data_IF_657348398776
#
_entry.id   IF_657348398776
#
_cell.length_a   1.000
_cell.length_b   1.000
_cell.length_c   1.000
_cell.angle_alpha   90.00
_cell.angle_beta   90.00
_cell.angle_gamma   90.00
#
_symmetry.space_group_name_H-M   'P 1'
#
loop_
_entity.id
_entity.type
_entity.pdbx_description
1 polymer ?
#
# COMPACT_ATOMS: atom_id res chain seq x y z
N UNK A 1 -5.02 -14.34 -1.90
CA UNK A 1 -6.18 -14.36 -0.95
C UNK A 1 -5.39 -14.89 0.45
N UNK A 2 -3.93 -15.94 0.68
CA UNK A 2 -3.72 -16.45 1.71
C UNK A 2 -2.55 -15.44 2.21
N UNK A 3 -1.31 -14.64 1.37
CA UNK A 3 -0.70 -13.90 1.65
C UNK A 3 -1.32 -12.98 2.24
N UNK A 4 -2.34 -12.53 2.43
CA UNK A 4 -3.04 -11.76 3.06
C UNK A 4 -3.58 -11.74 4.58
N UNK A 5 -3.60 -13.24 5.00
CA UNK A 5 -4.42 -13.89 6.17
C UNK A 5 -5.48 -14.06 6.39
N UNK A 6 -5.93 -14.87 4.81
CA UNK A 6 -7.38 -14.80 4.79
C UNK A 6 -7.94 -16.45 5.03
N UNK A 7 -7.08 -17.06 5.87
CA UNK A 7 -6.78 -18.61 5.34
C UNK A 7 -8.34 -19.50 6.51
N UNK A 8 -8.84 -18.37 7.32
CA UNK A 8 -10.18 -18.83 8.32
C UNK A 8 -11.22 -18.55 7.78
N UNK A 9 -11.29 -17.46 6.65
CA UNK A 9 -12.38 -17.41 6.04
C UNK A 9 -12.51 -17.91 4.64
N UNK A 10 -11.72 -18.25 3.99
CA UNK A 10 -11.35 -19.45 3.12
C UNK A 10 -11.92 -20.69 3.48
N UNK A 11 -11.63 -21.26 5.21
CA UNK A 11 -11.85 -22.49 5.35
C UNK A 11 -13.18 -22.27 5.63
N UNK A 12 -13.99 -21.29 5.86
CA UNK A 12 -15.32 -20.92 6.18
C UNK A 12 -16.18 -21.46 4.90
N UNK A 13 -15.55 -20.41 4.14
CA UNK A 13 -16.01 -20.52 2.25
C UNK A 13 -16.83 -21.88 2.10
N UNK A 14 -15.12 -22.52 2.28
CA UNK A 14 -15.21 -24.38 1.51
C UNK A 14 -16.04 -24.75 2.48
N UNK A 15 -16.36 -24.94 3.35
CA UNK A 15 -17.37 -25.45 4.29
C UNK A 15 -18.56 -25.22 3.55
N UNK A 16 -19.21 -24.39 3.63
CA UNK A 16 -20.27 -23.94 3.00
C UNK A 16 -20.81 -24.44 1.05
N UNK A 17 -19.73 -24.78 0.56
CA UNK A 17 -19.83 -24.92 -0.58
C UNK A 17 -20.25 -26.05 -1.03
N UNK A 18 -20.90 -26.60 -1.71
CA UNK A 18 -21.51 -28.11 -2.54
C UNK A 18 -20.27 -29.22 -2.01
N UNK A 19 -20.39 -30.10 -1.51
CA UNK A 19 -18.96 -31.22 -1.70
C UNK A 19 -19.28 -31.76 -2.90
N UNK A 20 -20.07 -31.62 -3.79
CA UNK A 20 -19.73 -31.92 -5.30
C UNK A 20 -19.46 -30.60 -5.97
N UNK A 21 -18.41 -30.54 -6.47
CA UNK A 21 -18.30 -29.15 -7.53
C UNK A 21 -16.71 -29.62 -7.98
N UNK A 22 -16.28 -28.69 -8.98
CA UNK A 22 -15.46 -29.18 -9.91
C UNK A 22 -15.01 -27.53 -9.17
N UNK A 23 -13.17 -27.90 -8.52
CA UNK A 23 -12.66 -26.23 -8.48
C UNK A 23 -11.27 -26.53 -8.79
N UNK A 24 -10.79 -25.54 -9.54
CA UNK A 24 -9.74 -24.87 -10.31
C UNK A 24 -8.98 -23.71 -9.31
N UNK A 25 -7.91 -24.22 -9.49
CA UNK A 25 -6.71 -22.97 -8.61
C UNK A 25 -5.84 -22.12 -9.74
N UNK A 26 -5.67 -21.07 -10.06
CA UNK A 26 -4.99 -20.43 -11.08
C UNK A 26 -4.05 -19.60 -9.90
N UNK A 27 -2.91 -19.98 -10.42
CA UNK A 27 -1.91 -18.75 -9.73
C UNK A 27 -0.47 -18.31 -10.28
N UNK A 28 -0.05 -17.08 -10.51
CA UNK A 28 1.26 -17.15 -11.23
C UNK A 28 2.66 -17.34 -10.57
N UNK A 29 2.62 -17.33 -9.11
CA UNK A 29 3.53 -17.86 -8.13
C UNK A 29 3.27 -19.01 -7.47
N UNK A 30 4.59 -20.09 -7.68
CA UNK A 30 4.25 -21.15 -6.19
C UNK A 30 4.94 -20.94 -4.81
N UNK A 31 4.00 -20.77 -4.06
CA UNK A 31 4.39 -20.84 -2.34
C UNK A 31 3.88 -22.01 -2.18
N UNK A 32 4.44 -22.35 -0.68
CA UNK A 32 3.90 -22.94 0.28
C UNK A 32 2.58 -22.99 1.06
N UNK A 33 1.89 -21.75 0.80
CA UNK A 33 0.60 -21.29 0.99
C UNK A 33 -0.34 -21.71 0.19
N UNK A 34 0.01 -21.35 -1.17
CA UNK A 34 -0.65 -22.15 -2.29
C UNK A 34 -0.77 -23.53 -2.34
N UNK A 35 -0.30 -24.36 -1.72
CA UNK A 35 -0.09 -25.55 -1.32
C UNK A 35 -1.00 -26.05 -1.01
N UNK A 36 -1.34 -24.86 0.88
CA UNK A 36 -1.95 -25.49 1.57
C UNK A 36 -3.16 -25.06 1.36
N UNK A 37 -3.59 -23.96 0.73
CA UNK A 37 -4.91 -23.60 -0.13
C UNK A 37 -5.39 -25.05 -1.19
N UNK A 38 -4.32 -25.55 -1.83
CA UNK A 38 -4.69 -26.58 -2.58
C UNK A 38 -5.18 -28.14 -2.02
N UNK A 39 -4.49 -27.89 -0.81
CA UNK A 39 -5.16 -29.04 0.21
C UNK A 39 -6.45 -28.90 1.40
N UNK A 40 -6.56 -27.56 1.02
CA UNK A 40 -7.96 -27.01 1.49
C UNK A 40 -9.28 -26.93 0.43
N UNK A 41 -9.16 -26.55 -0.53
CA UNK A 41 -10.10 -26.44 -1.29
C UNK A 41 -10.22 -27.24 -2.87
N UNK A 42 -9.23 -27.97 -2.94
CA UNK A 42 -9.37 -28.98 -4.01
C UNK A 42 -9.78 -30.23 -2.95
N UNK A 43 -10.09 -31.07 -4.63
CA UNK A 43 -10.56 -32.70 -4.13
C UNK A 43 -8.75 -34.00 -4.05
N UNK A 44 -8.88 -34.45 -2.81
CA UNK A 44 -7.67 -35.28 -3.14
C UNK A 44 -6.90 -35.47 -4.41
N UNK A 45 -5.82 -35.41 -4.58
CA UNK A 45 -4.89 -36.06 -6.17
C UNK A 45 -5.28 -35.01 -7.47
N UNK A 46 -4.98 -33.65 -7.04
CA UNK A 46 -5.72 -32.41 -7.97
C UNK A 46 -4.95 -32.78 -9.08
N UNK A 47 -5.16 -33.13 -10.12
CA UNK A 47 -3.87 -32.36 -11.55
C UNK A 47 -3.26 -31.52 -11.36
N UNK A 48 -2.15 -31.24 -11.41
CA UNK A 48 -0.91 -30.05 -11.66
C UNK A 48 -0.63 -29.97 -12.75
N UNK A 49 -0.86 -29.12 -13.51
CA UNK A 49 -0.91 -28.49 -14.57
C UNK A 49 0.47 -26.91 -14.40
N UNK A 50 2.03 -27.51 -15.04
CA UNK A 50 2.65 -26.21 -15.26
C UNK A 50 2.78 -25.84 -16.42
N UNK A 51 2.66 -24.26 -16.50
CA UNK A 51 2.76 -23.99 -17.70
C UNK A 51 4.07 -23.51 -17.83
N UNK A 52 4.86 -23.31 -17.10
CA UNK A 52 6.00 -21.87 -17.09
C UNK A 52 6.91 -22.84 -16.77
N UNK A 53 7.15 -23.97 -16.18
CA UNK A 53 8.53 -24.97 -15.50
C UNK A 53 9.57 -24.35 -16.89
N UNK A 54 9.53 -24.45 -18.37
CA UNK A 54 10.30 -24.43 -19.17
C UNK A 54 10.60 -23.22 -19.71
N UNK A 55 9.55 -22.44 -19.45
CA UNK A 55 10.30 -20.91 -19.70
C UNK A 55 11.82 -20.13 -19.10
N UNK A 56 11.80 -19.47 -19.92
CA UNK A 56 13.21 -18.57 -19.43
C UNK A 56 13.00 -17.00 -19.18
N UNK A 57 11.61 -16.76 -19.02
CA UNK A 57 11.28 -15.33 -18.05
C UNK A 57 10.01 -15.85 -17.21
N UNK A 58 9.77 -15.63 -16.44
CA UNK A 58 8.42 -15.40 -15.37
C UNK A 58 7.80 -14.43 -15.50
N UNK A 59 7.89 -13.31 -16.74
CA UNK A 59 7.51 -12.39 -17.25
C UNK A 59 7.24 -12.34 -19.22
N UNK A 60 6.09 -11.79 -19.23
CA UNK A 60 5.37 -11.96 -20.66
C UNK A 60 6.55 -11.01 -21.71
N UNK A 61 6.46 -11.51 -22.88
CA UNK A 61 7.61 -11.55 -23.63
C UNK A 61 7.40 -9.88 -24.52
N UNK A 62 6.60 -9.37 -24.12
CA UNK A 62 6.15 -8.00 -25.01
C UNK A 62 6.39 -6.97 -23.84
N UNK A 63 6.44 -7.66 -22.75
CA UNK A 63 6.88 -6.70 -21.51
C UNK A 63 8.17 -6.01 -21.36
N UNK A 64 8.49 -4.61 -21.82
CA UNK A 64 10.22 -3.84 -21.51
C UNK A 64 9.94 -3.46 -20.03
N UNK A 65 10.99 -3.64 -19.41
CA UNK A 65 11.28 -3.90 -18.46
C UNK A 65 12.82 -3.33 -18.12
N UNK A 66 12.79 -2.37 -17.02
CA UNK A 66 14.20 -2.05 -16.28
C UNK A 66 14.09 -1.00 -14.80
N UNK A 67 15.07 -0.74 -14.30
CA UNK A 67 15.38 0.36 -13.17
C UNK A 67 16.04 1.14 -13.65
N UNK A 68 15.46 2.32 -12.50
CA UNK A 68 16.69 3.48 -12.35
C UNK A 68 17.55 3.40 -10.83
N UNK A 69 18.35 3.85 -10.60
CA UNK A 69 19.47 3.94 -9.92
C UNK A 69 19.19 5.90 -9.37
N UNK A 70 18.72 5.95 -8.38
CA UNK A 70 18.85 7.83 -7.92
C UNK A 70 18.47 7.90 -6.35
N UNK A 71 18.88 8.62 -5.85
CA UNK A 71 19.24 9.25 -4.39
C UNK A 71 17.64 9.45 -4.04
N UNK A 72 17.28 9.12 -2.71
CA UNK A 72 16.39 9.56 -2.01
C UNK A 72 15.66 11.03 -2.73
N UNK A 73 16.52 11.74 -2.66
CA UNK A 73 16.10 13.64 -3.06
C UNK A 73 15.96 13.47 -3.96
N UNK A 74 16.47 12.74 -5.15
CA UNK A 74 15.95 12.85 -6.73
C UNK A 74 14.59 12.24 -6.97
N UNK A 75 14.22 11.16 -5.94
CA UNK A 75 13.40 10.17 -6.41
C UNK A 75 11.56 10.65 -7.13
N UNK A 76 11.42 11.95 -6.02
CA UNK A 76 10.07 12.54 -6.61
C UNK A 76 10.61 13.46 -7.56
N UNK A 77 11.44 13.67 -7.81
CA UNK A 77 11.66 15.27 -8.60
C UNK A 77 11.97 13.95 -10.57
N UNK A 78 12.28 13.15 -10.46
CA UNK A 78 12.30 12.11 -11.31
C UNK A 78 10.54 11.47 -11.54
N UNK A 79 10.05 11.08 -10.83
CA UNK A 79 8.33 10.89 -11.14
C UNK A 79 7.93 12.06 -11.53
N UNK A 80 7.98 12.75 -10.98
CA UNK A 80 7.73 14.33 -11.70
C UNK A 80 7.21 14.71 -12.83
N UNK A 81 8.78 14.63 -13.45
CA UNK A 81 9.43 14.52 -14.68
C UNK A 81 8.97 14.01 -15.79
N UNK A 82 8.74 13.14 -15.39
CA UNK A 82 8.42 11.34 -15.72
C UNK A 82 6.96 11.44 -15.98
N UNK A 83 6.03 11.58 -15.08
CA UNK A 83 4.45 11.97 -15.27
C UNK A 83 4.33 13.46 -16.66
N UNK A 84 5.04 14.09 -16.00
CA UNK A 84 4.34 15.72 -16.85
C UNK A 84 4.70 14.89 -18.37
N UNK A 85 5.85 14.00 -18.59
CA UNK A 85 6.47 14.06 -20.24
C UNK A 85 4.98 12.71 -20.72
N UNK A 86 4.99 11.76 -19.89
CA UNK A 86 3.76 10.72 -20.20
C UNK A 86 2.63 10.91 -19.81
N UNK A 87 2.15 12.35 -19.77
CA UNK A 87 0.67 13.14 -19.37
C UNK A 87 -0.25 12.06 -20.10
N UNK A 88 0.10 11.63 -21.52
CA UNK A 88 -1.42 11.02 -22.44
C UNK A 88 -0.89 9.84 -22.30
N UNK A 89 -0.33 9.01 -21.21
CA UNK A 89 -0.51 7.54 -20.88
C UNK A 89 -1.16 7.46 -20.07
N UNK A 90 -1.14 5.68 -20.16
CA UNK A 90 -2.29 5.28 -18.73
C UNK A 90 -1.73 4.61 -18.29
N UNK A 91 -1.02 4.88 -16.65
CA UNK A 91 0.26 4.74 -15.88
C UNK A 91 -0.33 4.41 -14.23
N UNK A 92 0.48 3.11 -14.10
CA UNK A 92 -0.06 2.97 -12.69
C UNK A 92 1.46 3.39 -11.78
N UNK A 93 1.50 3.82 -10.79
CA UNK A 93 2.92 4.13 -9.70
C UNK A 93 2.36 3.41 -8.55
N UNK A 94 3.16 2.13 -8.08
CA UNK A 94 3.06 1.86 -6.62
C UNK A 94 3.67 2.25 -5.72
N UNK A 95 3.21 2.74 -4.57
CA UNK A 95 3.95 2.90 -3.48
C UNK A 95 3.42 2.02 -2.59
N UNK A 96 4.57 1.90 -1.44
CA UNK A 96 4.50 1.04 -0.40
C UNK A 96 3.49 1.35 0.65
N UNK A 97 3.11 2.74 1.12
CA UNK A 97 2.29 2.99 1.95
C UNK A 97 1.15 3.87 1.66
N UNK A 98 -0.45 3.49 2.31
CA UNK A 98 -1.34 4.20 1.97
C UNK A 98 -0.96 5.91 2.84
N UNK A 99 -0.13 6.42 3.14
CA UNK A 99 -0.15 7.77 3.69
C UNK A 99 0.65 8.83 2.22
N UNK A 100 2.11 7.48 2.30
CA UNK A 100 2.74 8.58 0.96
C UNK A 100 1.49 8.21 -0.33
N UNK A 101 0.66 6.96 -0.73
CA UNK A 101 -0.22 7.72 -2.04
C UNK A 101 -0.98 8.39 -1.80
N UNK A 102 -1.80 8.75 -0.07
CA UNK A 102 -2.05 10.07 -0.57
C UNK A 102 -1.72 11.64 -0.36
N UNK A 103 -0.38 11.57 -0.08
CA UNK A 103 0.41 12.80 0.08
C UNK A 103 0.88 13.02 -1.31
N UNK A 104 1.19 12.02 -1.96
CA UNK A 104 1.86 12.30 -3.43
C UNK A 104 0.22 12.77 -3.97
N UNK A 105 -0.82 11.65 -4.24
CA UNK A 105 -2.16 12.07 -4.73
C UNK A 105 -2.43 14.00 -4.52
N UNK A 106 -2.16 14.25 -3.48
CA UNK A 106 -2.88 15.50 -2.90
C UNK A 106 -1.76 16.70 -3.56
N UNK A 107 -0.91 16.20 -3.56
CA UNK A 107 0.66 17.24 -3.70
C UNK A 107 0.61 17.53 -5.37
N UNK A 108 0.35 15.97 -5.91
CA UNK A 108 0.76 16.15 -7.53
C UNK A 108 -0.82 17.13 -7.94
N UNK A 109 -1.98 16.44 -7.46
CA UNK A 109 -3.55 17.46 -7.97
C UNK A 109 -3.27 18.72 -7.75
N UNK A 110 -2.64 18.82 -6.50
CA UNK A 110 -2.54 20.56 -5.99
C UNK A 110 -1.71 21.25 -6.91
N UNK A 111 -0.87 20.49 -7.34
CA UNK A 111 0.36 21.60 -8.95
C UNK A 111 0.06 20.73 -10.25
N UNK A 112 -0.99 21.13 -10.61
CA UNK A 112 -1.75 20.41 -12.15
C UNK A 112 -1.42 19.43 -12.53
N UNK A 113 -1.16 18.28 -11.61
CA UNK A 113 -0.45 16.94 -12.58
C UNK A 113 -2.17 16.21 -11.81
N UNK A 114 -3.27 15.87 -12.61
CA UNK A 114 -3.78 15.09 -12.16
C UNK A 114 -3.99 13.93 -12.11
N UNK A 115 -4.10 13.34 -10.72
CA UNK A 115 -3.90 11.76 -10.86
C UNK A 115 -4.90 11.34 -10.23
N UNK A 116 -4.84 10.29 -9.52
CA UNK A 116 -6.00 9.23 -8.96
C UNK A 116 -5.53 8.38 -8.05
N UNK A 117 -5.84 8.73 -6.69
CA UNK A 117 -5.52 7.61 -5.44
C UNK A 117 -6.48 6.08 -4.99
N UNK A 118 -5.49 5.13 -4.95
CA UNK A 118 -6.18 3.95 -4.60
C UNK A 118 -4.53 3.37 -3.28
N UNK A 119 -6.01 2.81 -2.40
CA UNK A 119 -5.08 2.78 -1.25
C UNK A 119 -6.28 1.77 -0.06
N UNK A 120 -5.57 0.89 0.50
CA UNK A 120 -6.38 0.29 1.31
C UNK A 120 -7.24 0.71 3.08
N UNK A 121 -6.13 2.22 3.06
CA UNK A 121 -7.48 3.13 4.31
C UNK A 121 -8.81 3.77 3.43
N UNK A 122 -8.62 3.81 2.63
CA UNK A 122 -10.05 4.19 1.64
C UNK A 122 -11.06 3.51 1.95
N UNK A 123 -12.35 4.41 2.14
CA UNK A 123 -13.52 3.66 1.77
C UNK A 123 -13.70 2.11 0.67
N UNK A 124 -14.50 1.45 0.98
CA UNK A 124 -14.85 0.60 -0.39
C UNK A 124 -15.17 0.83 -1.65
N UNK A 125 -16.35 1.97 -1.49
CA UNK A 125 -17.09 2.38 -2.39
C UNK A 125 -15.65 3.73 -3.28
N UNK A 126 -15.27 4.68 -2.68
CA UNK A 126 -14.07 5.22 -3.25
C UNK A 126 -13.63 4.73 -3.90
N UNK A 127 -13.12 3.66 -3.17
CA UNK A 127 -12.14 2.33 -3.73
C UNK A 127 -12.90 2.18 -5.43
N UNK A 128 -13.62 1.39 -5.34
CA UNK A 128 -14.60 0.74 -6.78
C UNK A 128 -14.97 1.66 -7.60
N UNK A 129 -15.34 3.07 -6.79
CA UNK A 129 -15.12 4.47 -7.63
C UNK A 129 -14.04 5.09 -8.34
N UNK A 130 -13.10 4.83 -8.15
CA UNK A 130 -11.53 5.72 -8.59
C UNK A 130 -11.21 3.87 -9.70
N UNK A 131 -11.04 2.70 -8.99
CA UNK A 131 -11.21 1.68 -10.23
C UNK A 131 -11.72 1.87 -11.55
N UNK A 132 -13.23 1.76 -11.68
CA UNK A 132 -13.48 2.12 -12.31
C UNK A 132 -13.63 3.21 -13.87
N UNK A 133 -13.58 4.83 -12.78
CA UNK A 133 -12.82 5.95 -13.33
C UNK A 133 -11.67 5.79 -14.51
N UNK A 134 -10.91 4.43 -13.63
CA UNK A 134 -9.35 4.58 -13.85
C UNK A 134 -9.10 3.54 -15.40
N UNK A 135 -10.44 2.44 -14.92
CA UNK A 135 -10.47 1.58 -16.21
C UNK A 135 -11.09 2.08 -17.53
N UNK A 136 -12.06 3.10 -17.22
CA UNK A 136 -12.66 3.61 -18.49
C UNK A 136 -11.48 4.69 -18.76
N UNK A 137 -11.20 5.55 -18.15
CA UNK A 137 -10.67 6.52 -18.87
C UNK A 137 -9.04 5.68 -19.91
N UNK A 138 -9.12 6.40 -21.14
CA UNK A 138 -8.18 6.46 -21.79
C UNK A 138 -6.61 5.94 -21.85
N UNK A 139 -6.35 7.54 -20.74
CA UNK A 139 -5.36 7.96 -20.36
C UNK A 139 -5.48 8.54 -18.86
N UNK A 140 -4.50 8.60 -18.77
CA UNK A 140 -4.35 8.95 -16.34
C UNK A 140 -3.17 8.59 -15.45
N UNK A 141 -2.97 8.48 -14.43
CA UNK A 141 -2.23 8.39 -13.61
C UNK A 141 -3.37 7.55 -12.28
N UNK A 142 -2.74 6.95 -12.23
CA UNK A 142 -3.13 6.19 -10.85
C UNK A 142 -1.68 5.72 -9.37
N UNK A 143 -2.24 6.13 -8.46
CA UNK A 143 -0.79 6.38 -7.75
C UNK A 143 -1.87 5.23 -6.79
N UNK A 144 -0.75 3.91 -5.98
CA UNK A 144 -1.36 2.97 -5.23
C UNK A 144 -0.61 1.90 -4.52
N UNK A 145 -1.13 1.66 -3.65
CA UNK A 145 -0.79 0.28 -3.10
C UNK A 145 -0.77 -0.71 -3.52
N UNK A 146 -0.13 -1.91 -3.32
CA UNK A 146 -0.03 -3.37 -3.94
C UNK A 146 -2.21 -3.92 -3.64
N UNK A 147 -2.81 -3.12 -3.06
CA UNK A 147 -3.99 -3.52 -3.17
C UNK A 147 -4.38 -3.23 -4.87
N UNK A 148 -4.19 -2.41 -5.35
CA UNK A 148 -4.51 -2.74 -6.79
C UNK A 148 -3.43 -4.05 -7.48
N UNK A 149 -2.63 -4.16 -7.11
CA UNK A 149 -1.63 -5.09 -7.52
C UNK A 149 -2.03 -6.61 -8.23
N UNK A 150 -3.49 -6.86 -6.88
CA UNK A 150 -3.86 -8.34 -6.99
C UNK A 150 -5.74 -8.16 -7.44
N UNK A 151 -5.78 -9.03 -7.98
CA UNK A 151 -7.70 -9.02 -8.61
C UNK A 151 -8.24 -7.96 -9.39
N UNK A 152 -7.59 -7.27 -9.65
CA UNK A 152 -8.01 -5.96 -10.55
C UNK A 152 -7.56 -6.57 -12.15
N UNK A 153 -8.55 -6.39 -12.50
CA UNK A 153 -8.79 -6.78 -14.12
C UNK A 153 -8.62 -4.94 -15.04
N UNK A 154 -6.72 -4.39 -14.79
CA UNK A 154 -6.54 -2.86 -15.51
C UNK A 154 -6.55 -2.71 -17.09
N UNK A 155 -7.42 -2.59 -17.99
CA UNK A 155 -6.87 -2.65 -18.61
C UNK A 155 -6.03 -1.50 -19.51
N UNK A 156 -5.14 -1.79 -20.91
CA UNK A 156 -4.67 -0.71 -21.35
C UNK A 156 -3.27 0.47 -20.71
N UNK A 157 -3.19 -1.12 -20.01
CA UNK A 157 -1.92 0.33 -18.96
C UNK A 157 -0.62 0.04 -19.43
N UNK A 158 0.01 1.46 -20.28
CA UNK A 158 1.27 1.61 -20.82
C UNK A 158 2.22 1.67 -19.62
N UNK A 159 2.53 2.23 -18.39
CA UNK A 159 3.39 2.06 -17.59
C UNK A 159 2.82 1.52 -16.18
N UNK A 160 3.96 0.28 -16.02
CA UNK A 160 3.87 0.49 -14.16
C UNK A 160 4.97 0.92 -13.90
N UNK A 161 5.13 1.88 -12.65
CA UNK A 161 6.23 2.93 -12.22
C UNK A 161 5.97 1.79 -10.98
N UNK A 162 7.42 1.30 -9.89
CA UNK A 162 7.33 1.01 -9.22
C UNK A 162 7.92 1.89 -8.47
N UNK A 163 7.62 3.31 -7.46
CA UNK A 163 7.82 4.11 -7.15
C UNK A 163 8.43 3.91 -5.65
N UNK A 164 8.35 2.84 -5.19
CA UNK A 164 9.09 1.99 -3.99
C UNK A 164 8.94 0.88 -4.05
N UNK A 165 10.28 0.13 -4.04
CA UNK A 165 10.87 -1.18 -4.61
C UNK A 165 9.74 -2.28 -3.74
N UNK A 166 9.04 -3.12 -4.28
CA UNK A 166 8.36 -4.41 -3.30
C UNK A 166 9.30 -5.08 -2.52
N UNK A 167 8.66 -5.80 -1.63
CA UNK A 167 9.81 -6.61 -0.16
C UNK A 167 9.79 -8.03 -1.05
N UNK A 168 9.15 -8.74 -1.97
CA UNK A 168 9.01 -9.96 -2.32
C UNK A 168 9.43 -9.61 -4.13
N UNK A 169 9.81 -10.81 -4.90
CA UNK A 169 10.20 -10.24 -6.61
C UNK A 169 9.05 -11.16 -6.91
N UNK A 170 8.40 -12.00 -5.82
CA UNK A 170 6.45 -12.08 -6.59
C UNK A 170 6.04 -11.17 -6.60
N UNK A 171 5.97 -10.08 -5.54
CA UNK A 171 4.95 -8.79 -6.13
C UNK A 171 5.46 -7.78 -6.63
N UNK A 172 6.32 -7.58 -7.37
CA UNK A 172 7.16 -7.24 -8.47
C UNK A 172 6.11 -7.73 -9.62
N UNK A 173 6.20 -9.24 -9.79
CA UNK A 173 5.78 -10.13 -11.17
C UNK A 173 4.49 -9.77 -11.11
N UNK A 174 3.20 -9.41 -9.78
CA UNK A 174 2.15 -9.09 -9.57
C UNK A 174 1.97 -7.55 -10.15
N UNK A 175 2.91 -6.87 -9.74
CA UNK A 175 2.58 -5.48 -10.21
C UNK A 175 2.85 -5.32 -11.86
N UNK A 176 3.90 -5.91 -12.30
CA UNK A 176 4.37 -5.58 -13.74
C UNK A 176 3.33 -6.55 -14.28
N UNK A 177 2.52 -7.27 -14.04
CA UNK A 177 1.60 -8.33 -14.59
C UNK A 177 0.33 -7.63 -14.51
N UNK A 178 -0.60 -5.99 -14.42
CA UNK A 178 -0.94 -5.24 -14.45
C UNK A 178 -1.16 -4.35 -16.14
N UNK A 179 0.46 -4.88 -16.66
CA UNK A 179 0.72 -4.15 -18.10
C UNK A 179 1.21 -5.25 -19.30
N UNK A 180 1.04 -4.78 -20.18
CA UNK A 180 1.51 -5.85 -21.19
C UNK A 180 0.25 -7.64 -21.49
N UNK A 181 -0.62 -6.79 -21.27
CA UNK A 181 -2.51 -8.02 -21.38
C UNK A 181 -2.38 -8.05 -22.45
N UNK A 182 -3.52 -8.83 -22.94
CA UNK A 182 -3.91 -9.35 -24.36
C UNK A 182 -2.53 -9.63 -25.63
N UNK A 183 -1.87 -9.35 -25.29
CA UNK A 183 -0.73 -9.64 -26.62
C UNK A 183 -0.44 -8.19 -26.76
N UNK A 184 -0.68 -7.43 -26.07
CA UNK A 184 -0.48 -5.85 -26.12
C UNK A 184 1.20 -5.51 -25.75
N UNK A 185 2.15 -4.56 -25.76
CA UNK A 185 2.94 -3.83 -25.48
C UNK A 185 3.00 -3.42 -23.99
N UNK A 186 3.93 -3.23 -23.24
CA UNK A 186 3.72 -3.08 -21.50
C UNK A 186 5.12 -2.52 -21.18
N UNK A 187 5.33 -1.41 -20.40
CA UNK A 187 6.68 -1.03 -20.29
C UNK A 187 6.53 -1.08 -18.27
N UNK A 188 7.46 -1.19 -17.55
CA UNK A 188 7.98 -0.97 -16.18
C UNK A 188 9.02 -0.46 -15.76
N UNK A 189 9.26 0.34 -14.93
CA UNK A 189 10.21 0.66 -14.32
C UNK A 189 10.08 0.74 -12.88
N UNK A 190 11.36 0.06 -12.19
CA UNK A 190 11.56 0.06 -10.81
C UNK A 190 12.69 1.20 -10.57
N UNK A 191 12.00 2.01 -9.11
CA UNK A 191 13.22 2.99 -8.91
C UNK A 191 14.01 1.96 -7.36
N UNK A 192 15.46 2.13 -7.63
CA UNK A 192 15.93 1.47 -6.22
C UNK A 192 17.34 2.82 -6.03
N UNK A 193 17.46 2.69 -4.80
CA UNK A 193 18.64 3.50 -3.99
C UNK A 193 19.67 2.59 -4.65
N UNK A 194 20.70 3.10 -4.64
CA UNK A 194 22.33 2.60 -4.94
C UNK A 194 22.27 1.45 -3.68
N UNK A 195 21.84 1.39 -2.42
CA UNK A 195 21.45 0.32 -1.44
C UNK A 195 20.80 -0.96 -1.55
N UNK A 196 19.42 -0.48 -2.83
CA UNK A 196 19.01 -1.65 -2.91
C UNK A 196 18.73 -2.50 -4.06
N UNK A 197 20.16 -2.17 -5.05
CA UNK A 197 20.84 -2.84 -5.90
C UNK A 197 20.89 -4.32 -5.91
N UNK A 198 20.78 -5.11 -4.19
CA UNK A 198 20.88 -6.34 -4.26
C UNK A 198 20.17 -6.48 -4.53
N UNK A 199 18.74 -6.37 -4.44
CA UNK A 199 17.33 -6.67 -4.96
C UNK A 199 17.65 -7.20 -5.98
N UNK A 200 18.39 -6.81 -6.97
CA UNK A 200 18.06 -7.33 -8.59
C UNK A 200 18.52 -8.72 -8.70
N UNK A 201 19.33 -9.49 -8.28
CA UNK A 201 19.59 -10.83 -7.39
C UNK A 201 18.46 -11.52 -7.54
N UNK A 202 17.86 -10.89 -6.50
CA UNK A 202 16.33 -12.05 -6.64
C UNK A 202 15.54 -11.55 -7.80
N UNK A 203 15.79 -10.77 -8.08
CA UNK A 203 14.49 -10.76 -9.71
C UNK A 203 15.42 -11.53 -10.58
N UNK A 204 16.54 -11.88 -10.66
CA UNK A 204 17.07 -12.31 -11.76
C UNK A 204 16.71 -14.33 -11.27
N UNK A 205 16.88 -14.64 -10.33
CA UNK A 205 16.88 -15.84 -9.59
C UNK A 205 15.23 -16.25 -10.07
N UNK A 206 13.86 -15.06 -9.37
CA UNK A 206 12.65 -15.20 -10.16
C UNK A 206 12.81 -15.02 -11.58
N UNK A 207 14.11 -15.24 -12.26
CA UNK A 207 13.85 -15.13 -13.72
C UNK A 207 13.16 -13.62 -14.83
N UNK A 208 13.65 -12.73 -14.11
CA UNK A 208 12.97 -11.55 -13.93
C UNK A 208 13.99 -10.81 -14.65
N UNK A 209 14.01 -10.68 -16.36
CA UNK A 209 15.30 -9.71 -16.73
C UNK A 209 14.71 -8.12 -16.87
N UNK A 210 15.97 -7.32 -16.22
CA UNK A 210 15.88 -5.82 -15.59
C UNK A 210 16.77 -5.24 -17.03
N UNK A 211 16.51 -3.85 -17.22
CA UNK A 211 17.70 -3.21 -18.59
C UNK A 211 17.89 -1.93 -17.30
N UNK A 212 18.98 -1.30 -17.46
CA UNK A 212 19.16 -0.19 -16.77
C UNK A 212 18.59 0.73 -17.22
N UNK A 213 17.95 1.47 -16.93
CA UNK A 213 17.74 3.34 -17.64
C UNK A 213 18.30 4.24 -16.98
N UNK A 214 19.44 4.92 -17.63
CA UNK A 214 20.25 6.11 -17.27
C UNK A 214 18.93 7.10 -17.45
N UNK A 215 18.85 8.16 -16.44
CA UNK A 215 18.30 9.58 -16.90
C UNK A 215 19.10 10.97 -16.55
N UNK A 216 19.62 11.40 -17.74
CA UNK A 216 20.08 12.72 -17.98
C UNK A 216 20.09 13.43 -16.95
N UNK A 217 21.02 13.81 -15.93
CA UNK A 217 20.46 14.92 -14.52
C UNK A 217 19.38 16.39 -15.31
N UNK A 218 20.43 16.70 -16.44
CA UNK A 218 19.38 17.81 -17.32
C UNK A 218 18.41 17.65 -17.49
N UNK A 219 17.75 16.61 -17.37
CA UNK A 219 16.69 16.26 -18.12
C UNK A 219 15.66 16.38 -17.03
N UNK A 220 15.96 16.57 -15.85
CA UNK A 220 15.28 16.19 -14.37
C UNK A 220 14.61 17.64 -14.33
N UNK A 221 13.43 17.42 -13.77
CA UNK A 221 13.17 19.02 -13.40
C UNK A 221 13.22 19.40 -12.43
N UNK A 222 14.32 20.73 -12.12
CA UNK A 222 14.64 21.13 -11.23
C UNK A 222 13.64 22.15 -10.01
N UNK A 223 12.67 21.29 -9.49
CA UNK A 223 11.63 22.33 -8.68
C UNK A 223 11.67 22.27 -7.37
N UNK A 224 12.84 21.21 -6.83
CA UNK A 224 13.07 21.09 -5.37
C UNK A 224 12.87 22.04 -4.16
N UNK A 225 13.33 23.83 -4.85
CA UNK A 225 12.86 24.63 -4.17
C UNK A 225 11.46 25.13 -4.35
N UNK A 226 10.69 24.63 -5.06
CA UNK A 226 9.39 25.21 -5.43
C UNK A 226 8.78 24.51 -4.18
N UNK A 227 8.91 23.05 -4.43
CA UNK A 227 8.17 22.19 -3.73
C UNK A 227 8.15 22.41 -1.60
N UNK A 228 10.00 22.63 -1.65
CA UNK A 228 10.02 22.69 0.22
C UNK A 228 8.88 24.20 0.05
N UNK A 229 9.83 25.05 -0.65
CA UNK A 229 7.98 26.35 -0.15
C UNK A 229 7.03 25.94 0.24
N UNK A 230 6.36 24.86 -1.24
CA UNK A 230 5.20 24.26 -1.16
C UNK A 230 4.86 24.29 0.18
N UNK A 231 5.58 22.98 0.47
CA UNK A 231 5.20 22.54 1.83
C UNK A 231 5.41 22.79 2.96
N UNK A 232 6.15 23.80 3.05
CA UNK A 232 6.50 24.84 4.20
C UNK A 232 5.37 26.08 4.56
N UNK A 233 4.42 26.39 3.45
CA UNK A 233 3.28 27.40 3.45
C UNK A 233 2.02 26.89 3.39
N UNK A 234 2.04 25.79 3.00
CA UNK A 234 0.59 25.25 2.86
C UNK A 234 0.93 23.91 3.67
N UNK A 235 -0.26 24.33 5.13
CA UNK A 235 -0.40 23.36 6.37
C UNK A 235 -0.98 22.23 5.83
N UNK A 236 -1.88 21.93 5.30
CA UNK A 236 -2.61 20.51 5.12
C UNK A 236 -1.42 19.91 4.28
N UNK A 237 -0.87 19.92 3.40
CA UNK A 237 0.23 19.24 2.37
C UNK A 237 1.03 19.34 3.33
N UNK A 238 1.54 19.87 4.21
CA UNK A 238 2.66 19.75 5.15
C UNK A 238 2.33 18.50 6.35
N UNK A 239 0.75 18.90 7.10
CA UNK A 239 0.74 17.77 7.72
C UNK A 239 0.67 16.38 6.85
N UNK A 240 0.08 16.56 5.60
CA UNK A 240 -0.08 14.67 5.08
C UNK A 240 1.43 14.41 4.41
N UNK A 241 2.22 15.57 4.39
CA UNK A 241 3.75 15.15 3.71
C UNK A 241 4.55 14.18 5.24
N UNK A 242 4.05 14.70 6.09
CA UNK A 242 4.85 14.64 7.62
C UNK A 242 4.22 12.91 7.89
N UNK A 243 2.55 12.83 7.83
CA UNK A 243 2.87 11.40 7.46
C UNK A 243 2.79 10.58 6.30
N UNK A 244 2.82 10.80 5.08
CA UNK A 244 3.99 10.27 3.97
C UNK A 244 5.15 9.61 4.50
N UNK A 245 5.66 10.59 5.16
CA UNK A 245 7.45 10.62 5.30
C UNK A 245 7.50 9.64 6.45
N UNK A 246 6.74 9.28 7.55
CA UNK A 246 6.79 8.82 9.06
C UNK A 246 6.14 7.20 8.42
N UNK A 247 5.26 7.23 7.44
CA UNK A 247 4.65 5.92 7.37
C UNK A 247 5.34 5.34 5.72
N UNK A 248 6.25 6.05 5.09
CA UNK A 248 7.27 5.40 4.45
C UNK A 248 8.53 4.69 4.97
N UNK A 249 8.74 5.58 6.05
CA UNK A 249 9.82 5.15 6.91
C UNK A 249 9.24 3.56 7.28
N UNK A 250 8.12 3.44 8.15
CA UNK A 250 7.39 2.39 8.87
C UNK A 250 7.58 1.17 7.86
N UNK A 251 7.13 1.39 6.53
CA UNK A 251 6.97 0.58 5.99
C UNK A 251 8.23 0.06 5.35
N UNK A 252 9.71 1.06 5.15
CA UNK A 252 10.39 0.63 4.82
C UNK A 252 11.56 -0.42 5.80
N UNK A 253 11.02 -0.29 6.83
CA UNK A 253 11.71 -0.29 8.39
C UNK A 253 10.73 -1.94 8.19
N UNK A 254 9.67 -2.38 7.95
CA UNK A 254 8.90 -3.66 7.71
C UNK A 254 9.44 -4.54 6.62
N UNK A 255 9.91 -4.08 5.82
CA UNK A 255 10.45 -5.22 4.69
C UNK A 255 11.42 -6.31 5.10
N UNK A 256 10.82 -7.37 4.79
CA UNK A 256 11.51 -8.85 5.33
C UNK A 256 12.83 -8.89 4.79
N UNK A 257 13.84 -8.73 3.46
CA UNK A 257 14.96 -8.57 3.15
C UNK A 257 15.39 -6.95 3.87
N UNK A 258 15.98 -7.79 5.29
CA UNK A 258 16.95 -6.40 5.36
C UNK A 258 18.52 -6.41 5.36
N UNK A 259 18.96 -6.86 4.95
CA UNK A 259 20.12 -7.10 4.08
C UNK A 259 20.04 -6.31 3.27
N UNK A 260 19.06 -5.49 2.61
CA UNK A 260 19.12 -5.68 1.01
C UNK A 260 18.06 -3.31 1.83
N UNK A 261 17.00 -3.48 2.26
CA UNK A 261 16.26 -2.58 2.41
C UNK A 261 16.34 -2.33 4.69
N UNK A 262 17.83 -2.19 4.52
CA UNK A 262 18.53 -1.81 5.83
C UNK A 262 18.36 -0.06 6.00
N UNK A 263 16.62 -0.09 7.02
CA UNK A 263 16.99 1.34 7.54
C UNK A 263 17.70 2.08 8.29
N UNK A 264 19.02 1.44 8.98
CA UNK A 264 19.72 2.48 9.56
C UNK A 264 20.81 2.63 8.37
N UNK A 265 20.61 2.57 6.87
CA UNK A 265 21.97 3.26 5.85
C UNK A 265 20.63 3.97 5.21
N UNK A 266 19.26 3.91 5.92
CA UNK A 266 18.24 5.01 4.98
C UNK A 266 18.81 6.19 5.65
N UNK A 267 19.47 7.40 4.41
CA UNK A 267 18.76 8.94 4.71
C UNK A 267 18.25 9.08 4.89
N UNK A 268 17.56 9.85 5.80
CA UNK A 268 16.64 10.15 6.55
C UNK A 268 16.46 11.75 6.10
N UNK A 269 17.65 12.32 6.04
CA UNK A 269 17.62 13.62 5.43
C UNK A 269 17.35 13.69 3.65
N UNK A 270 18.09 12.79 2.90
CA UNK A 270 17.68 13.03 1.34
C UNK A 270 15.96 12.27 1.47
N UNK A 271 15.41 11.67 1.96
CA UNK A 271 13.90 11.34 1.77
C UNK A 271 13.47 12.38 2.58
N UNK A 272 13.41 12.99 3.72
CA UNK A 272 12.51 13.93 3.79
C UNK A 272 12.50 14.94 2.60
N UNK A 273 13.77 15.41 2.05
CA UNK A 273 13.74 15.92 0.58
C UNK A 273 13.09 15.94 -0.51
N UNK A 274 12.77 14.35 -0.92
CA UNK A 274 11.71 13.75 -1.62
C UNK A 274 10.22 14.19 -1.20
N UNK A 275 9.87 14.44 -0.07
CA UNK A 275 8.57 15.04 0.60
C UNK A 275 8.41 16.26 1.28
N UNK A 276 9.44 17.10 0.04
CA UNK A 276 9.58 18.54 0.55
C UNK A 276 9.82 19.06 1.44
N UNK A 277 10.64 18.13 2.48
CA UNK A 277 10.86 19.33 3.58
C UNK A 277 12.58 19.53 3.84
N UNK A 278 12.82 20.85 3.82
CA UNK A 278 13.85 21.59 3.76
C UNK A 278 15.18 20.64 5.28
N UNK A 279 14.42 20.43 6.40
CA UNK A 279 14.89 19.63 7.24
C UNK A 279 14.08 18.65 7.75
N UNK A 280 14.27 17.37 7.97
CA UNK A 280 13.48 15.99 8.28
C UNK A 280 12.46 16.63 9.52
N UNK A 281 11.16 16.53 9.09
CA UNK A 281 10.52 16.70 10.80
C UNK A 281 10.66 15.29 11.79
N UNK A 282 10.24 15.65 12.89
CA UNK A 282 10.22 15.62 13.95
C UNK A 282 9.11 14.29 14.38
N UNK A 283 8.96 13.21 13.71
CA UNK A 283 8.42 11.87 13.24
C UNK A 283 8.47 10.78 14.54
N UNK A 284 7.52 10.06 15.67
CA UNK A 284 7.73 9.33 16.40
C UNK A 284 7.76 7.66 15.27
N UNK A 285 8.57 7.41 14.94
CA UNK A 285 8.98 6.51 14.16
C UNK A 285 8.97 4.30 15.04
N UNK A 286 8.34 3.88 15.29
CA UNK A 286 8.12 2.83 15.83
C UNK A 286 8.69 1.92 15.12
N UNK A 287 9.93 1.09 14.80
CA UNK A 287 10.64 0.69 14.31
C UNK A 287 10.53 -0.62 14.41
N UNK A 288 9.98 -1.93 13.99
CA UNK A 288 10.02 -2.90 15.09
C UNK A 288 9.58 -3.53 16.04
N UNK A 289 8.41 -2.98 16.78
CA UNK A 289 7.88 -4.03 17.09
C UNK A 289 7.87 -5.51 17.31
N UNK A 290 8.35 -6.29 17.04
CA UNK A 290 8.27 -7.75 16.53
C UNK A 290 6.72 -8.53 16.60
N UNK A 291 6.17 -8.79 15.90
CA UNK A 291 5.10 -9.76 16.06
C UNK A 291 5.01 -10.83 17.15
N UNK A 292 6.24 -10.35 17.54
CA UNK A 292 6.28 -11.55 18.92
C UNK A 292 5.98 -10.81 20.14
N UNK A 293 6.21 -9.32 20.15
CA UNK A 293 5.61 -8.55 21.18
C UNK A 293 4.34 -8.30 21.40
N UNK A 294 3.49 -8.14 20.11
CA UNK A 294 2.08 -8.61 19.90
C UNK A 294 1.45 -9.61 20.75
N UNK A 295 2.05 -10.93 20.10
CA UNK A 295 2.14 -12.12 21.06
C UNK A 295 2.07 -12.56 22.21
N UNK A 296 3.34 -11.79 22.62
CA UNK A 296 3.64 -12.15 24.16
C UNK A 296 2.38 -10.91 25.19
N UNK A 297 1.63 -9.95 24.49
CA UNK A 297 0.79 -8.97 25.25
C UNK A 297 -0.63 -9.53 25.07
N UNK A 298 -0.82 -10.41 24.20
CA UNK A 298 -2.05 -11.52 23.97
C UNK A 298 -2.02 -12.22 25.12
N UNK A 299 -0.72 -12.90 25.17
CA UNK A 299 -0.47 -14.40 25.93
C UNK A 299 -0.89 -14.26 27.13
N UNK A 300 0.01 -12.86 27.81
CA UNK A 300 -0.48 -12.46 29.29
C UNK A 300 -1.53 -11.52 29.71
N UNK A 301 -2.37 -11.39 28.79
CA UNK A 301 -4.24 -10.91 28.83
C UNK A 301 -4.89 -11.93 28.99
N UNK A 302 -4.79 -13.28 28.33
CA UNK A 302 -5.27 -14.75 28.65
C UNK A 302 -5.06 -15.26 29.53
N UNK A 303 -3.77 -14.98 30.32
CA UNK A 303 -3.59 -15.72 31.37
C UNK A 303 -3.90 -14.83 32.76
N UNK A 304 -4.22 -13.74 32.67
CA UNK A 304 -4.98 -12.73 33.69
C UNK A 304 -6.42 -13.00 34.05
N UNK A 305 -7.13 -13.95 32.84
CA UNK A 305 -8.56 -14.44 32.96
C UNK A 305 -8.74 -15.13 33.82
N UNK A 306 -8.07 -16.29 33.84
CA UNK A 306 -7.96 -17.78 34.28
C UNK A 306 -7.34 -18.10 35.78
N UNK A 307 -7.26 -16.41 36.06
CA UNK A 307 -7.09 -16.96 37.62
C UNK A 307 -7.97 -16.86 39.04
N UNK A 308 -8.20 -18.03 39.43
CA UNK A 308 -9.56 -17.95 40.30
C UNK A 308 -10.12 -17.19 41.49
N UNK A 309 -11.12 -16.93 41.20
CA UNK A 309 -11.87 -15.90 41.86
C UNK A 309 -12.11 -16.05 43.45
N UNK A 310 -10.87 -15.88 43.97
CA UNK A 310 -10.75 -15.64 45.50
C UNK A 310 -11.86 -14.72 46.29
N UNK A 311 -12.85 -15.00 46.83
CA UNK A 311 -13.46 -14.38 47.95
C UNK A 311 -13.40 -12.88 48.05
N UNK A 312 -14.11 -11.98 47.40
CA UNK A 312 -13.67 -11.12 48.35
C UNK A 312 -14.44 -10.83 49.26
N UNK A 313 -14.18 -10.88 50.74
CA UNK A 313 -15.18 -10.27 52.20
C UNK A 313 -15.52 -8.52 52.03
N UNK A 314 -16.47 -8.57 52.40
CA UNK A 314 -17.62 -7.23 52.19
C UNK A 314 -16.85 -6.54 53.52
N UNK A 315 -16.09 -5.64 53.42
CA UNK A 315 -15.96 -4.47 54.72
C UNK A 315 -16.93 -3.68 54.32
N UNK A 316 -18.04 -3.36 54.99
CA UNK A 316 -19.10 -2.47 55.75
C UNK A 316 -18.31 -0.99 56.44
N UNK A 317 -18.00 -0.36 55.37
CA UNK A 317 -18.04 1.30 55.98
C UNK A 317 -19.12 2.19 56.08
N UNK A 318 -19.56 2.34 56.97
CA UNK A 318 -20.88 3.67 57.41
C UNK A 318 -20.19 4.30 57.67
N UNK A 319 -21.02 5.61 56.81
CA UNK A 319 -21.22 6.80 57.87
C UNK A 319 -20.31 8.14 57.59
N UNK A 320 -20.56 8.91 57.19
CA UNK A 320 -21.14 10.52 57.42
C UNK A 320 -20.89 11.53 56.14
N UNK A 321 -21.71 12.22 55.53
CA UNK A 321 -22.32 13.50 56.33
C UNK A 321 -22.94 14.14 55.30
N UNK A 322 -23.69 14.43 54.53
CA UNK A 322 -24.14 15.74 54.69
C UNK A 322 -24.02 17.24 53.44
N UNK A 323 -24.65 17.53 52.65
CA UNK A 323 -24.99 18.71 52.08
C UNK A 323 -24.92 19.12 50.99
N UNK A 324 -25.90 19.37 50.11
CA UNK A 324 -26.12 20.88 49.30
C UNK A 324 -25.04 20.87 48.31
N UNK A 325 -26.03 21.47 46.63
CA UNK A 325 -26.93 22.08 46.75
C UNK A 325 -26.99 21.98 45.02
N UNK A 326 -27.89 21.86 44.20
CA UNK A 326 -28.35 22.67 43.15
C UNK A 326 -28.33 21.86 42.11
N UNK A 327 -29.11 21.60 41.64
CA UNK A 327 -29.81 21.00 40.11
C UNK A 327 -29.82 22.42 38.88
N UNK A 328 -29.49 22.62 38.07
CA UNK A 328 -29.89 23.19 36.69
C UNK A 328 -30.54 21.98 35.76
N UNK A 329 -31.56 22.12 35.57
CA UNK A 329 -32.47 21.64 34.19
C UNK A 329 -32.12 22.66 32.90
N UNK A 330 -31.85 22.46 31.57
CA UNK A 330 -32.29 22.73 30.58
C UNK A 330 -32.96 21.90 29.58
N UNK A 331 -34.20 22.39 29.28
CA UNK A 331 -35.37 22.09 28.82
C UNK A 331 -35.09 21.71 27.53
N UNK A 332 -35.49 21.16 26.84
CA UNK A 332 -36.42 20.49 25.45
C UNK A 332 -36.86 22.13 24.91
N UNK A 333 -36.31 22.22 23.51
CA UNK A 333 -37.87 23.35 22.83
C UNK A 333 -37.36 22.35 21.17
N UNK A 334 -38.92 21.80 21.32
CA UNK A 334 -39.21 21.43 20.06
C UNK A 334 -40.19 22.47 19.36
N UNK A 335 -40.24 23.10 18.13
CA UNK A 335 -41.05 24.32 17.39
C UNK A 335 -40.82 23.55 15.67
N UNK A 336 -42.02 22.79 15.63
CA UNK A 336 -42.41 22.50 14.52
C UNK A 336 -42.99 23.81 13.52
N UNK A 337 -42.87 23.91 12.22
CA UNK A 337 -43.75 24.10 11.40
C UNK A 337 -43.15 24.60 10.30
N UNK A 338 -43.77 23.86 8.98
CA UNK A 338 -43.79 23.93 7.70
C UNK A 338 -43.50 24.85 6.86
N UNK A 339 -42.84 24.36 5.19
CA UNK A 339 -43.69 24.23 4.46
C UNK A 339 -43.72 25.10 3.36
N UNK A 340 -42.73 25.42 2.32
CA UNK A 340 -43.07 26.09 1.29
C UNK A 340 -42.39 25.38 0.01
N UNK A 341 -42.78 24.85 -0.98
CA UNK A 341 -42.30 24.72 -2.76
C UNK A 341 -41.76 26.06 -3.09
N UNK A 342 -40.88 26.12 -3.73
CA UNK A 342 -40.94 27.01 -5.01
C UNK A 342 -39.84 26.46 -6.11
N UNK A 343 -40.82 26.14 -7.10
CA UNK A 343 -39.76 25.60 -8.41
C UNK A 343 -39.06 26.46 -8.91
N UNK A 344 -37.68 26.65 -9.79
CA UNK A 344 -37.51 26.53 -11.05
C UNK A 344 -36.14 25.94 -11.13
#
# INVERSE_FOLDING_TARGET
>A
ILEIGFEDEMRQIVKILPSERQSMLFSATQTTKVQDLARISLRPGPLYINVHEQMASSTVSKLEQGYVVCDSDKRFLLLFTFLKRNAGKKIIVFMNSCNSVKYHGELLNYIDVPVLDLHGKQKQQKRSNTFFEFCNAQHGILLCTDVAARGLDIPAVDWIIQYDPPDDPRDYIHRVGRTARGGKHGRSLLFLLPSELGFLRFLKVAKVPLNEYTFPPNKIANVQNQLEKLISKNYYLHQSAKEGYRSYIQAYGSYSLKRIYDINQLDLAKVAKAFGFAVPPKVNVTIGTSLKARKDRDHNNEEDEDAPQGKRQRVDRRSYGSRDDKAVMYRKHQTSSNGTQWSR
#
